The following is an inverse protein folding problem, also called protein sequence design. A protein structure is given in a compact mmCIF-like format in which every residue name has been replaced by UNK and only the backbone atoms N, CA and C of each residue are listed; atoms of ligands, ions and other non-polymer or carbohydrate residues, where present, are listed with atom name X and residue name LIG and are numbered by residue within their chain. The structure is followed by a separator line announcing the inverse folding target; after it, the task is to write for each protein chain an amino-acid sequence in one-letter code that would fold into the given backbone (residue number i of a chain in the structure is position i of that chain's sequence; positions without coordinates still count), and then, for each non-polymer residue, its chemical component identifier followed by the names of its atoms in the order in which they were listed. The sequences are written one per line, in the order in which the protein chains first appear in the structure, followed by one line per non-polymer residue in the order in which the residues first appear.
data_IF_274124984508
#
_entry.id   IF_274124984508
#
_cell.length_a   1.000
_cell.length_b   1.000
_cell.length_c   1.000
_cell.angle_alpha   90.00
_cell.angle_beta   90.00
_cell.angle_gamma   90.00
#
_symmetry.space_group_name_H-M   'P 1'
#
loop_
_entity.id
_entity.type
_entity.pdbx_description
1 polymer ?
#
# COMPACT_ATOMS: atom_id res chain seq x y z
N UNK A 1 6.83 -6.79 32.24
CA UNK A 1 6.79 -8.42 31.69
C UNK A 1 6.75 -8.99 33.23
N UNK A 2 8.16 -8.81 33.77
CA UNK A 2 8.85 -9.80 35.16
C UNK A 2 7.34 -9.61 36.17
N UNK A 3 6.62 -8.98 36.31
CA UNK A 3 5.46 -8.71 37.46
C UNK A 3 4.37 -9.48 36.89
N UNK A 4 4.33 -10.21 35.65
CA UNK A 4 3.20 -11.01 35.38
C UNK A 4 3.84 -12.62 35.30
N UNK A 5 4.98 -12.33 35.32
CA UNK A 5 5.64 -14.18 34.69
C UNK A 5 5.14 -15.08 36.36
N UNK A 6 4.87 -16.29 35.85
CA UNK A 6 4.22 -16.97 36.73
C UNK A 6 3.16 -16.40 37.66
N UNK A 7 2.17 -15.86 37.47
CA UNK A 7 1.41 -15.79 37.83
C UNK A 7 -0.12 -16.14 37.26
N UNK A 8 -0.99 -16.19 37.96
CA UNK A 8 -2.01 -17.32 37.99
C UNK A 8 -3.48 -16.47 37.10
N UNK A 9 -4.49 -16.87 36.57
CA UNK A 9 -5.86 -16.94 36.56
C UNK A 9 -6.60 -16.19 37.56
N UNK A 10 -6.81 -14.45 38.37
CA UNK A 10 -7.37 -14.42 39.27
C UNK A 10 -6.49 -13.72 40.52
N UNK A 11 -5.23 -13.72 39.82
CA UNK A 11 -4.51 -12.88 40.71
C UNK A 11 -4.10 -11.39 40.21
N UNK A 12 -3.98 -11.11 41.32
CA UNK A 12 -3.96 -9.34 41.33
C UNK A 12 -2.72 -8.74 40.76
N UNK A 13 -2.23 -8.41 40.34
CA UNK A 13 -0.81 -7.69 39.83
C UNK A 13 -1.00 -5.98 39.92
N UNK A 14 -0.61 -5.22 40.97
CA UNK A 14 -0.31 -3.86 40.84
C UNK A 14 0.95 -3.14 40.39
N UNK A 15 0.30 -2.63 39.47
CA UNK A 15 1.93 -1.87 39.04
C UNK A 15 1.66 0.05 39.25
N UNK A 16 2.78 0.48 39.85
CA UNK A 16 2.65 2.12 39.81
C UNK A 16 2.74 2.28 38.46
N UNK A 17 1.68 3.89 38.36
CA UNK A 17 1.80 4.85 37.38
C UNK A 17 3.21 5.22 37.07
N UNK A 18 4.19 5.90 37.69
CA UNK A 18 5.13 6.36 38.07
C UNK A 18 6.18 5.96 37.21
N UNK A 19 6.52 6.87 35.96
CA UNK A 19 7.33 6.30 34.81
C UNK A 19 7.40 4.78 34.27
N UNK A 20 5.65 4.52 34.38
CA UNK A 20 5.10 3.10 33.28
C UNK A 20 5.49 3.46 31.81
N UNK A 21 5.46 4.99 31.73
CA UNK A 21 5.75 5.16 30.31
C UNK A 21 6.86 6.49 30.09
N UNK A 22 7.13 6.36 28.88
CA UNK A 22 8.55 7.25 28.33
C UNK A 22 7.78 8.39 28.73
N UNK A 23 6.67 9.23 27.92
CA UNK A 23 5.69 10.23 27.99
C UNK A 23 4.22 9.78 29.24
N UNK A 24 4.36 10.83 30.07
CA UNK A 24 3.21 10.50 30.81
C UNK A 24 2.03 10.96 30.12
N UNK A 25 2.13 11.65 29.09
CA UNK A 25 -0.13 11.41 28.25
C UNK A 25 -0.18 10.90 27.80
N UNK A 26 1.01 9.25 27.51
CA UNK A 26 0.09 8.27 27.38
C UNK A 26 -0.88 7.27 28.58
N UNK A 27 -0.76 7.67 29.46
CA UNK A 27 -1.86 7.38 30.75
C UNK A 27 -2.93 8.22 30.56
N UNK A 28 -2.98 9.17 29.76
CA UNK A 28 -4.59 9.90 29.27
C UNK A 28 -5.32 8.62 28.53
N UNK A 29 -4.94 8.01 27.39
CA UNK A 29 -5.21 6.88 27.04
C UNK A 29 -5.71 5.95 27.59
N UNK A 30 -4.61 5.65 28.39
CA UNK A 30 -5.10 4.06 28.97
C UNK A 30 -6.11 4.57 30.16
N UNK A 31 -5.51 5.45 31.23
CA UNK A 31 -6.77 5.64 32.00
C UNK A 31 -7.33 6.28 31.94
N UNK A 32 -7.78 7.30 30.66
CA UNK A 32 -8.72 7.81 30.94
C UNK A 32 -9.00 9.01 31.62
N UNK A 33 -7.73 9.82 32.33
CA UNK A 33 -7.68 11.13 32.86
C UNK A 33 -6.84 12.05 32.38
N UNK A 34 -7.35 13.45 32.40
CA UNK A 34 -6.99 14.90 32.14
C UNK A 34 -5.70 15.32 31.94
N UNK A 35 -5.72 16.18 31.15
CA UNK A 35 -3.84 16.14 30.91
C UNK A 35 -4.02 17.36 32.12
N UNK A 36 -4.17 17.61 33.16
CA UNK A 36 -3.59 18.13 34.19
C UNK A 36 -3.37 17.04 35.88
N UNK A 37 -4.12 15.39 35.10
CA UNK A 37 -3.72 14.98 36.74
C UNK A 37 -2.42 14.04 35.86
N UNK A 38 -2.37 14.07 34.67
CA UNK A 38 -1.22 13.12 34.43
C UNK A 38 -0.20 13.27 34.88
N UNK A 39 0.31 14.75 34.44
CA UNK A 39 2.04 15.34 35.25
C UNK A 39 2.00 15.02 36.71
N UNK A 40 2.73 14.00 36.69
CA UNK A 40 3.65 13.43 38.00
C UNK A 40 2.23 12.31 38.74
N UNK A 41 1.35 12.02 38.06
CA UNK A 41 0.46 11.12 38.77
C UNK A 41 1.31 9.59 39.15
N UNK A 42 1.03 9.42 40.20
CA UNK A 42 1.90 8.73 41.20
C UNK A 42 1.14 7.17 42.17
N UNK A 43 0.38 7.06 41.04
CA UNK A 43 -0.96 5.50 41.65
C UNK A 43 -0.88 4.62 41.87
N UNK A 44 -1.25 3.57 42.56
CA UNK A 44 -0.77 2.01 42.12
C UNK A 44 -2.63 1.75 41.47
N UNK A 45 -2.23 0.96 40.44
CA UNK A 45 -3.00 -0.07 39.30
C UNK A 45 -3.38 -1.50 39.25
N UNK A 46 -4.24 -1.95 39.84
CA UNK A 46 -4.62 -3.40 40.21
C UNK A 46 -4.92 -3.81 39.00
N UNK A 47 -4.01 -4.97 38.52
CA UNK A 47 -4.19 -5.83 37.06
C UNK A 47 -5.55 -6.66 37.51
N UNK A 48 -6.50 -7.13 37.82
CA UNK A 48 -6.66 -8.67 37.85
C UNK A 48 -6.44 -9.88 36.21
N UNK A 49 -5.94 -10.88 36.91
CA UNK A 49 -5.85 -12.30 35.32
C UNK A 49 -6.97 -12.78 34.75
N UNK A 50 -7.07 -12.26 34.11
CA UNK A 50 -8.78 -12.88 34.03
C UNK A 50 -8.64 -13.71 32.81
N UNK A 51 -7.75 -14.05 32.04
CA UNK A 51 -7.30 -15.02 31.27
C UNK A 51 -5.66 -15.13 31.16
N UNK A 52 -5.21 -16.62 30.90
CA UNK A 52 -4.12 -16.65 30.44
C UNK A 52 -3.70 -17.74 29.62
N UNK A 53 -3.67 -17.03 28.43
CA UNK A 53 -3.89 -17.93 26.90
C UNK A 53 -2.12 -18.40 26.47
N UNK A 54 -1.66 -19.05 26.10
CA UNK A 54 -0.46 -19.94 26.00
C UNK A 54 -0.64 -20.47 24.24
N UNK A 55 0.15 -19.85 23.21
CA UNK A 55 -0.04 -20.12 21.94
C UNK A 55 1.31 -21.06 22.04
N UNK A 56 0.78 -22.39 20.79
CA UNK A 56 1.92 -23.34 20.65
C UNK A 56 2.05 -23.23 19.25
N UNK A 57 2.99 -23.75 18.43
CA UNK A 57 3.24 -23.81 17.20
C UNK A 57 2.44 -25.15 16.66
N UNK A 58 1.61 -24.97 15.73
CA UNK A 58 0.80 -26.08 15.35
C UNK A 58 1.72 -26.83 14.81
N UNK A 59 1.04 -28.21 14.87
CA UNK A 59 1.50 -29.56 14.15
C UNK A 59 1.46 -29.01 12.31
N UNK A 60 2.55 -29.18 11.45
CA UNK A 60 2.24 -29.21 10.43
C UNK A 60 1.78 -30.19 9.82
N UNK A 61 0.31 -30.35 9.45
CA UNK A 61 -0.60 -31.22 9.36
C UNK A 61 -2.19 -30.80 8.58
N UNK A 62 -2.68 -31.97 7.83
CA UNK A 62 -3.95 -31.48 7.04
C UNK A 62 -4.56 -30.55 7.80
N UNK A 63 -4.99 -30.76 8.87
CA UNK A 63 -5.80 -29.55 9.52
C UNK A 63 -5.64 -27.97 9.54
N UNK A 64 -4.06 -28.27 9.94
CA UNK A 64 -3.39 -27.02 9.61
C UNK A 64 -3.20 -26.15 7.84
N UNK A 65 -2.83 -27.28 7.53
CA UNK A 65 -2.83 -26.52 6.04
C UNK A 65 -4.22 -26.11 5.12
N UNK A 66 -5.41 -27.02 5.54
CA UNK A 66 -7.03 -26.91 5.08
C UNK A 66 -7.41 -25.71 5.76
N UNK A 67 -6.89 -25.09 7.24
CA UNK A 67 -6.90 -23.72 7.91
C UNK A 67 -6.33 -22.75 6.44
N UNK A 68 -4.81 -22.61 6.27
CA UNK A 68 -4.25 -22.02 6.00
C UNK A 68 -4.54 -21.60 4.41
N UNK A 69 -4.77 -22.87 3.28
CA UNK A 69 -5.06 -22.69 1.82
C UNK A 69 -6.65 -22.85 1.78
N UNK A 70 -7.53 -23.67 2.59
CA UNK A 70 -8.34 -24.32 2.30
C UNK A 70 -8.24 -25.51 2.12
N UNK A 71 -9.67 -25.91 2.52
CA UNK A 71 -9.64 -27.98 1.98
C UNK A 71 -9.43 -28.00 0.60
N UNK A 72 -7.95 -28.94 0.91
CA UNK A 72 -7.63 -29.97 -0.74
C UNK A 72 -7.09 -29.17 -1.47
N UNK A 73 -6.45 -28.02 -0.94
CA UNK A 73 -5.96 -26.79 -1.96
C UNK A 73 -4.31 -27.27 -1.51
N UNK A 74 -4.10 -28.11 -0.21
CA UNK A 74 -2.69 -28.01 -0.35
C UNK A 74 -2.17 -29.72 0.61
N UNK A 75 -1.47 -30.21 0.50
CA UNK A 75 -1.74 -31.79 1.17
C UNK A 75 -0.12 -32.01 1.73
N UNK A 76 0.92 -31.08 1.29
CA UNK A 76 2.41 -31.47 1.54
C UNK A 76 3.25 -30.07 2.15
N UNK A 77 4.23 -30.44 3.46
CA UNK A 77 5.13 -29.64 3.77
C UNK A 77 5.46 -28.68 2.06
N UNK A 78 5.97 -29.43 1.23
CA UNK A 78 6.67 -29.17 0.06
C UNK A 78 5.78 -28.27 -0.61
N UNK A 79 4.59 -28.72 -0.70
CA UNK A 79 3.55 -27.57 -1.57
C UNK A 79 2.86 -26.16 -0.74
N UNK A 80 3.09 -26.29 0.67
CA UNK A 80 3.09 -25.22 1.19
C UNK A 80 3.85 -24.24 1.05
N UNK A 81 5.72 -25.06 0.68
CA UNK A 81 6.37 -23.89 0.67
C UNK A 81 6.57 -23.34 -0.73
N UNK A 82 6.03 -24.30 -1.71
CA UNK A 82 5.96 -23.95 -3.49
C UNK A 82 4.84 -22.84 -3.06
N UNK A 83 3.42 -22.72 -2.69
CA UNK A 83 2.61 -21.88 -2.45
C UNK A 83 3.15 -20.11 -1.89
N UNK A 84 3.91 -20.35 -0.68
CA UNK A 84 4.30 -19.30 0.15
C UNK A 84 5.76 -18.77 -1.01
N UNK A 85 6.50 -19.92 -1.89
CA UNK A 85 7.09 -18.93 -2.85
C UNK A 85 6.18 -18.59 -3.79
N UNK A 86 5.42 -18.98 -4.47
CA UNK A 86 4.66 -18.48 -6.10
C UNK A 86 3.77 -17.16 -4.85
N UNK A 87 3.29 -17.09 -4.01
CA UNK A 87 2.87 -15.92 -3.54
C UNK A 87 3.66 -14.94 -3.01
N UNK A 88 4.92 -14.95 -2.66
CA UNK A 88 6.36 -14.26 -2.02
C UNK A 88 6.60 -13.81 -4.04
N UNK A 89 6.57 -14.53 -4.74
CA UNK A 89 7.27 -14.25 -6.24
C UNK A 89 6.32 -13.26 -6.98
N UNK A 90 4.96 -13.05 -6.99
CA UNK A 90 3.92 -12.11 -7.20
C UNK A 90 4.11 -10.57 -6.51
N UNK A 91 4.50 -11.02 -5.38
CA UNK A 91 4.68 -9.75 -4.32
C UNK A 91 5.76 -9.14 -4.99
N UNK A 92 7.05 -9.78 -4.82
CA UNK A 92 8.40 -8.97 -5.48
C UNK A 92 8.04 -8.63 -7.21
N UNK A 93 7.38 -9.51 -8.08
CA UNK A 93 7.30 -9.08 -9.64
C UNK A 93 6.38 -8.00 -9.13
N UNK A 94 5.17 -7.17 -8.52
CA UNK A 94 5.13 -5.95 -8.28
C UNK A 94 5.67 -5.11 -7.73
N UNK A 95 6.59 -5.32 -6.88
CA UNK A 95 7.75 -4.29 -6.10
C UNK A 95 8.77 -4.13 -7.17
N UNK A 96 9.42 -5.04 -7.71
CA UNK A 96 10.06 -4.81 -9.22
C UNK A 96 9.80 -3.71 -10.56
N UNK A 97 8.29 -4.73 -10.66
CA UNK A 97 7.73 -3.45 -12.23
C UNK A 97 7.71 -2.01 -11.57
N UNK A 98 7.01 -1.96 -10.48
CA UNK A 98 7.08 -0.70 -9.79
C UNK A 98 8.16 0.48 -10.10
N UNK A 99 9.35 -0.28 -9.43
CA UNK A 99 10.70 0.07 -9.32
C UNK A 99 11.10 0.50 -10.78
N UNK A 100 10.99 -0.59 -11.68
CA UNK A 100 11.11 -0.33 -12.78
C UNK A 100 10.44 0.45 -13.53
N UNK A 101 9.44 1.18 -13.29
CA UNK A 101 8.22 2.35 -13.76
C UNK A 101 9.15 3.73 -13.33
N UNK A 102 9.73 4.03 -12.20
CA UNK A 102 10.52 4.74 -11.10
C UNK A 102 11.25 5.11 -11.94
N UNK A 103 12.21 4.03 -12.66
CA UNK A 103 13.32 4.02 -12.49
C UNK A 103 13.63 5.21 -14.23
N UNK A 104 12.23 3.60 -14.88
CA UNK A 104 12.35 4.86 -16.40
C UNK A 104 11.90 6.11 -16.43
N UNK A 105 10.84 6.39 -14.88
CA UNK A 105 10.28 8.17 -14.73
C UNK A 105 11.26 8.77 -14.70
N UNK A 106 12.48 8.71 -14.11
CA UNK A 106 13.51 9.42 -13.64
C UNK A 106 14.36 9.43 -15.10
N UNK A 107 14.39 8.26 -15.14
CA UNK A 107 15.78 8.48 -16.64
C UNK A 107 15.07 9.80 -17.74
N UNK A 108 13.85 9.11 -17.81
CA UNK A 108 13.09 10.25 -18.84
C UNK A 108 12.89 11.75 -18.32
N UNK A 109 12.17 11.78 -16.99
CA UNK A 109 12.91 13.42 -16.48
C UNK A 109 14.39 13.94 -16.65
N UNK A 110 15.73 13.02 -16.19
CA UNK A 110 17.27 13.50 -16.43
C UNK A 110 16.96 13.56 -17.58
N UNK A 111 17.00 13.34 -18.09
CA UNK A 111 17.12 13.19 -19.96
C UNK A 111 16.53 14.17 -21.11
N UNK A 112 15.10 14.30 -20.76
CA UNK A 112 14.04 15.50 -21.47
C UNK A 112 14.12 16.63 -21.04
N UNK A 113 15.04 17.57 -21.72
CA UNK A 113 14.94 18.68 -21.29
C UNK A 113 14.20 19.56 -22.10
N UNK A 114 13.33 20.62 -22.06
CA UNK A 114 12.34 21.19 -22.30
C UNK A 114 12.18 22.52 -20.97
N UNK A 115 11.95 23.65 -21.48
CA UNK A 115 11.00 24.52 -20.49
C UNK A 115 9.58 24.92 -20.39
N UNK A 116 9.20 24.84 -19.21
CA UNK A 116 8.04 25.10 -18.87
C UNK A 116 7.86 26.28 -18.77
N UNK A 117 6.51 27.16 -18.57
CA UNK A 117 6.13 28.59 -19.10
C UNK A 117 5.86 28.54 -17.57
N UNK A 118 7.15 29.01 -17.05
CA UNK A 118 7.09 29.19 -15.17
C UNK A 118 6.06 30.35 -14.99
N UNK A 119 6.10 31.50 -15.03
CA UNK A 119 5.08 32.56 -15.23
C UNK A 119 4.02 31.87 -15.60
N UNK A 120 3.46 31.52 -16.59
CA UNK A 120 2.05 30.87 -16.23
C UNK A 120 1.75 30.03 -15.43
N UNK A 121 2.58 28.41 -14.68
CA UNK A 121 2.33 27.53 -13.64
C UNK A 121 2.29 28.32 -12.50
N UNK A 122 3.25 29.27 -12.39
CA UNK A 122 3.02 30.01 -10.98
C UNK A 122 1.65 30.75 -10.97
N UNK A 123 1.21 31.29 -11.39
CA UNK A 123 0.09 32.54 -11.55
C UNK A 123 -1.35 31.53 -11.55
N UNK A 124 -0.86 29.96 -12.13
CA UNK A 124 -2.23 29.43 -12.62
C UNK A 124 -2.15 28.36 -10.90
N UNK A 125 -0.78 27.73 -10.11
CA UNK A 125 -0.76 27.49 -8.96
C UNK A 125 -1.68 28.59 -8.11
N UNK A 126 -1.05 29.71 -8.21
CA UNK A 126 -1.39 30.83 -7.07
C UNK A 126 -2.80 30.63 -6.93
N UNK A 127 -3.97 30.40 -8.17
CA UNK A 127 -5.18 30.41 -8.22
C UNK A 127 -6.24 29.42 -8.53
N UNK A 128 -5.97 28.17 -8.75
CA UNK A 128 -6.09 26.53 -9.02
C UNK A 128 -7.00 26.51 -7.63
N UNK A 129 -6.51 26.43 -6.17
CA UNK A 129 -6.85 26.00 -5.12
C UNK A 129 -8.09 26.86 -4.64
N UNK A 130 -9.06 26.66 -3.48
CA UNK A 130 -10.21 27.07 -2.75
C UNK A 130 -9.52 28.29 -2.42
N UNK A 131 -8.70 28.70 -2.02
CA UNK A 131 -7.92 29.98 -1.18
C UNK A 131 -6.54 30.14 -2.41
N UNK A 132 -6.71 31.58 -2.59
CA UNK A 132 -5.53 31.82 -3.74
C UNK A 132 -4.51 32.20 -2.73
N UNK A 133 -2.96 31.10 -2.65
CA UNK A 133 -1.89 31.66 -2.44
C UNK A 133 -1.11 33.04 -3.08
N UNK A 134 0.09 33.31 -1.94
CA UNK A 134 0.78 34.33 -2.06
C UNK A 134 1.86 33.74 -3.04
N UNK A 135 2.52 35.34 -3.57
CA UNK A 135 3.40 34.80 -4.80
C UNK A 135 4.74 33.65 -3.82
N UNK A 136 4.97 33.70 -3.35
CA UNK A 136 6.51 33.05 -2.04
C UNK A 136 5.54 31.79 -2.44
N UNK A 137 4.28 31.12 -1.54
CA UNK A 137 3.78 30.13 -1.94
C UNK A 137 3.78 29.20 -3.08
N UNK A 138 3.19 30.25 -3.74
CA UNK A 138 3.21 29.51 -5.15
C UNK A 138 4.27 29.09 -5.79
N UNK A 139 5.25 29.88 -5.52
CA UNK A 139 6.81 30.09 -6.06
C UNK A 139 7.36 28.44 -5.70
N UNK A 140 6.82 28.30 -3.85
CA UNK A 140 7.63 26.79 -3.63
C UNK A 140 6.93 26.04 -3.89
N UNK A 141 5.33 26.01 -4.18
CA UNK A 141 4.50 25.13 -4.39
C UNK A 141 4.79 24.14 -6.43
N UNK A 142 5.34 25.47 -6.90
CA UNK A 142 6.27 25.35 -8.17
C UNK A 142 7.39 24.48 -8.28
N UNK A 143 8.05 24.59 -7.43
CA UNK A 143 9.04 24.27 -7.04
C UNK A 143 9.41 22.80 -6.78
N UNK A 144 8.08 21.91 -5.83
CA UNK A 144 7.59 21.30 -5.76
C UNK A 144 7.15 19.93 -6.21
N UNK A 145 6.62 20.83 -7.24
CA UNK A 145 5.52 20.31 -8.43
C UNK A 145 6.13 20.25 -10.01
N UNK A 146 7.36 20.91 -10.41
CA UNK A 146 7.96 20.54 -11.38
C UNK A 146 8.19 19.81 -12.06
N UNK A 147 8.76 18.90 -11.32
CA UNK A 147 9.28 17.47 -12.05
C UNK A 147 7.80 16.02 -11.85
N UNK A 148 6.60 16.99 -11.34
CA UNK A 148 5.67 16.10 -11.56
C UNK A 148 4.92 16.78 -12.95
N UNK A 149 4.78 17.97 -12.79
CA UNK A 149 4.24 18.40 -14.47
C UNK A 149 5.31 18.04 -15.49
N UNK A 150 6.48 18.47 -15.40
CA UNK A 150 7.09 17.89 -16.65
C UNK A 150 6.91 16.40 -17.18
N UNK A 151 6.94 14.96 -15.71
CA UNK A 151 6.69 14.14 -15.87
C UNK A 151 5.07 13.68 -16.80
N UNK A 152 4.17 14.85 -16.15
CA UNK A 152 2.77 14.42 -17.09
C UNK A 152 2.79 14.82 -18.91
N UNK A 153 4.00 15.82 -18.69
CA UNK A 153 3.79 16.30 -20.05
C UNK A 153 4.58 15.22 -20.91
N UNK A 154 5.78 14.90 -20.43
CA UNK A 154 6.56 13.63 -21.53
C UNK A 154 5.59 12.16 -21.05
N UNK A 155 4.91 12.15 -19.97
CA UNK A 155 4.00 10.70 -20.25
C UNK A 155 2.78 11.15 -21.32
N UNK A 156 2.42 11.95 -21.43
CA UNK A 156 1.44 12.23 -22.53
C UNK A 156 2.04 12.57 -23.85
N UNK A 157 3.23 12.88 -23.90
CA UNK A 157 3.62 12.38 -24.98
C UNK A 157 4.34 11.08 -25.32
N UNK A 158 4.27 10.31 -24.81
CA UNK A 158 5.06 9.03 -24.73
C UNK A 158 3.59 8.36 -25.01
N UNK A 159 2.18 8.58 -24.31
CA UNK A 159 1.15 7.68 -24.50
C UNK A 159 0.49 8.10 -25.91
N UNK A 160 0.67 9.20 -26.40
CA UNK A 160 0.07 10.13 -28.20
C UNK A 160 1.24 9.36 -28.76
N UNK A 161 2.53 9.24 -28.85
CA UNK A 161 3.19 8.81 -29.71
C UNK A 161 3.78 7.30 -30.05
N UNK A 162 2.90 6.69 -29.09
CA UNK A 162 2.13 4.93 -28.56
C UNK A 162 1.02 4.97 -29.14
N UNK A 163 0.04 5.99 -29.54
CA UNK A 163 -1.44 5.41 -29.45
C UNK A 163 -2.12 4.86 -28.69
N UNK A 164 -1.43 4.89 -26.87
CA UNK A 164 -2.12 4.83 -25.88
C UNK A 164 -3.07 5.48 -25.38
N UNK A 165 -4.43 3.98 -25.38
CA UNK A 165 -5.54 4.80 -25.45
C UNK A 165 -6.42 3.55 -24.53
N UNK A 166 -6.81 4.41 -23.83
CA UNK A 166 -7.64 2.99 -22.84
C UNK A 166 -9.47 3.04 -23.23
N UNK A 167 -10.00 1.91 -23.93
CA UNK A 167 -11.09 2.41 -24.27
C UNK A 167 -12.25 1.84 -23.17
N UNK A 168 -13.43 1.60 -23.51
CA UNK A 168 -14.69 1.07 -22.36
C UNK A 168 -14.11 -0.27 -21.62
N UNK A 169 -13.98 -1.24 -22.97
CA UNK A 169 -13.75 -2.80 -22.65
C UNK A 169 -12.51 -2.72 -21.84
N UNK A 170 -11.50 -2.25 -21.97
CA UNK A 170 -9.98 -2.39 -21.22
C UNK A 170 -10.44 -2.17 -19.87
N UNK A 171 -11.12 -1.03 -19.11
CA UNK A 171 -11.95 -0.85 -17.84
C UNK A 171 -12.70 -1.75 -17.64
N UNK A 172 -13.60 -1.80 -18.42
CA UNK A 172 -14.39 -3.30 -18.68
C UNK A 172 -13.97 -4.63 -17.49
N UNK A 173 -13.07 -5.36 -18.59
CA UNK A 173 -12.19 -6.47 -18.44
C UNK A 173 -11.11 -6.03 -16.93
N UNK A 174 -11.32 -4.95 -16.54
CA UNK A 174 -9.85 -4.96 -14.78
C UNK A 174 -10.75 -4.74 -14.37
N UNK A 175 -12.35 -3.97 -14.51
CA UNK A 175 -12.58 -3.78 -12.89
C UNK A 175 -13.03 -5.22 -12.70
N UNK A 176 -13.52 -6.30 -13.66
CA UNK A 176 -14.15 -7.97 -13.54
C UNK A 176 -13.04 -8.42 -12.88
N UNK A 177 -11.89 -8.00 -13.12
CA UNK A 177 -10.52 -9.12 -12.31
C UNK A 177 -10.63 -8.28 -11.69
N UNK A 178 -10.43 -7.27 -10.66
CA UNK A 178 -10.16 -6.57 -9.47
C UNK A 178 -11.70 -7.37 -8.60
N UNK A 179 -12.61 -6.85 -8.88
CA UNK A 179 -14.04 -7.29 -8.32
C UNK A 179 -13.86 -9.02 -7.87
N UNK A 180 -13.25 -9.87 -9.39
CA UNK A 180 -13.23 -11.29 -8.92
C UNK A 180 -11.73 -11.73 -7.96
N UNK A 181 -10.90 -10.90 -7.72
CA UNK A 181 -9.81 -10.92 -6.88
C UNK A 181 -10.10 -10.41 -5.26
N UNK A 182 -11.46 -10.05 -5.12
CA UNK A 182 -11.74 -8.77 -3.92
C UNK A 182 -12.63 -9.96 -3.54
N UNK A 183 -13.66 -10.44 -3.93
CA UNK A 183 -14.87 -11.03 -4.11
C UNK A 183 -14.20 -12.47 -3.62
N UNK A 184 -12.85 -13.17 -4.16
CA UNK A 184 -11.87 -14.52 -3.23
C UNK A 184 -11.91 -13.98 -1.87
N UNK A 185 -10.95 -12.85 -2.19
CA UNK A 185 -10.44 -12.38 -0.56
C UNK A 185 -10.90 -12.09 0.33
N UNK A 186 -12.83 -12.10 0.05
CA UNK A 186 -13.38 -12.51 1.40
C UNK A 186 -14.48 -13.37 1.53
N UNK A 187 -13.46 -14.47 0.41
CA UNK A 187 -14.35 -15.90 0.70
C UNK A 187 -15.37 -16.53 -0.89
N UNK A 188 -15.78 -15.21 -1.43
CA UNK A 188 -15.89 -15.71 -2.33
C UNK A 188 -15.29 -16.10 -3.73
N UNK A 189 -14.74 -17.71 -3.71
CA UNK A 189 -14.36 -18.20 -4.83
C UNK A 189 -14.79 -18.19 -6.45
N UNK A 190 -15.84 -18.22 -6.37
CA UNK A 190 -16.48 -18.63 -7.69
C UNK A 190 -17.69 -18.14 -7.67
N UNK A 191 -17.86 -16.46 -8.20
CA UNK A 191 -19.02 -15.74 -8.44
C UNK A 191 -19.26 -15.88 -9.87
N UNK A 192 -20.52 -15.40 -10.04
CA UNK A 192 -21.22 -15.79 -11.23
C UNK A 192 -20.99 -14.65 -11.89
N UNK A 193 -20.53 -14.68 -13.96
CA UNK A 193 -20.42 -13.45 -14.66
C UNK A 193 -21.47 -12.54 -14.34
N UNK A 194 -22.66 -12.67 -14.15
CA UNK A 194 -23.58 -11.61 -13.88
C UNK A 194 -23.65 -11.09 -12.73
N UNK A 195 -23.08 -11.33 -11.46
CA UNK A 195 -22.91 -11.36 -10.81
C UNK A 195 -22.10 -9.73 -10.78
N UNK A 196 -20.48 -10.37 -10.78
CA UNK A 196 -19.65 -9.37 -11.32
C UNK A 196 -19.68 -8.34 -11.97
N UNK A 197 -20.62 -8.69 -13.49
CA UNK A 197 -20.85 -7.74 -14.22
C UNK A 197 -21.82 -6.58 -13.83
N UNK A 198 -23.09 -6.62 -12.93
CA UNK A 198 -23.49 -5.96 -11.82
C UNK A 198 -22.95 -4.94 -11.45
N UNK A 199 -21.67 -5.85 -10.27
CA UNK A 199 -20.66 -4.36 -9.85
C UNK A 199 -20.27 -4.04 -10.87
N UNK A 200 -19.56 -4.16 -11.83
CA UNK A 200 -18.92 -3.71 -12.50
C UNK A 200 -19.51 -2.56 -13.01
N UNK A 201 -20.76 -3.16 -13.88
CA UNK A 201 -21.54 -1.58 -13.82
C UNK A 201 -22.26 -0.45 -12.96
N UNK A 202 -22.18 -1.23 -11.85
CA UNK A 202 -21.77 -0.27 -10.63
C UNK A 202 -20.59 0.46 -10.60
N UNK A 203 -19.49 0.80 -10.26
CA UNK A 203 -18.18 0.80 -10.60
C UNK A 203 -17.79 2.13 -11.40
N UNK A 204 -18.36 1.44 -13.06
CA UNK A 204 -18.22 2.14 -13.80
C UNK A 204 -19.44 3.36 -13.85
N UNK A 205 -20.19 3.39 -13.78
CA UNK A 205 -21.06 4.87 -13.07
C UNK A 205 -20.40 5.44 -12.13
N UNK A 206 -19.65 5.21 -11.70
CA UNK A 206 -18.86 6.59 -10.50
C UNK A 206 -17.94 6.45 -11.58
N UNK A 207 -17.58 7.86 -11.47
CA UNK A 207 -17.02 8.94 -12.53
C UNK A 207 -15.65 8.88 -11.38
N UNK A 208 -15.86 8.94 -10.51
CA UNK A 208 -14.23 8.70 -9.63
C UNK A 208 -13.55 7.45 -9.32
N UNK A 209 -14.46 6.16 -9.44
CA UNK A 209 -13.78 4.57 -10.00
C UNK A 209 -13.15 4.95 -11.26
N UNK A 210 -13.79 5.32 -12.11
CA UNK A 210 -14.17 5.47 -13.86
C UNK A 210 -12.42 6.15 -13.89
N UNK A 211 -12.01 7.27 -13.07
CA UNK A 211 -10.92 8.00 -13.06
C UNK A 211 -9.55 7.28 -12.58
N UNK A 212 -9.90 6.60 -11.20
CA UNK A 212 -9.03 5.67 -11.03
C UNK A 212 -8.55 4.86 -11.42
N UNK A 213 -9.31 4.06 -11.84
CA UNK A 213 -9.18 2.45 -12.98
C UNK A 213 -8.30 3.26 -14.06
N UNK A 214 -9.21 4.21 -14.92
CA UNK A 214 -8.35 4.72 -15.96
C UNK A 214 -6.90 4.84 -15.92
N UNK A 215 -6.66 5.44 -14.61
CA UNK A 215 -5.01 5.79 -14.12
C UNK A 215 -4.29 4.47 -14.03
N UNK A 216 -5.04 3.12 -13.54
CA UNK A 216 -4.25 1.94 -13.23
C UNK A 216 -4.29 1.04 -14.34
N UNK A 217 -5.15 1.00 -15.06
CA UNK A 217 -4.85 0.86 -16.25
C UNK A 217 -4.31 0.85 -17.31
N UNK A 218 -3.69 2.68 -17.36
CA UNK A 218 -2.87 3.52 -17.80
C UNK A 218 -1.22 2.82 -17.40
N UNK A 219 -1.34 3.23 -16.06
CA UNK A 219 0.31 2.94 -15.65
C UNK A 219 0.15 1.08 -15.83
N UNK A 220 -0.22 -0.03 -16.11
CA UNK A 220 -0.10 -0.92 -16.70
C UNK A 220 0.23 -1.49 -18.45
N UNK A 221 -0.36 -0.56 -18.67
CA UNK A 221 -0.01 -0.39 -20.60
C UNK A 221 1.31 0.57 -20.62
N UNK A 222 1.93 1.39 -19.38
CA UNK A 222 2.99 1.81 -19.55
C UNK A 222 4.13 1.23 -18.93
N UNK A 223 3.77 0.52 -18.42
CA UNK A 223 4.55 -0.87 -17.83
C UNK A 223 5.56 -1.47 -18.67
N UNK A 224 4.21 -2.43 -19.48
CA UNK A 224 3.95 -2.68 -21.15
C UNK A 224 4.88 -2.47 -21.87
N UNK A 225 4.86 -1.31 -22.24
CA UNK A 225 5.33 -0.43 -23.04
C UNK A 225 6.63 -0.19 -22.89
N UNK A 226 6.81 -0.06 -21.58
CA UNK A 226 8.68 0.52 -20.93
C UNK A 226 9.41 -0.86 -20.94
N UNK A 227 8.32 -1.99 -20.67
CA UNK A 227 9.42 -3.52 -21.04
C UNK A 227 9.68 -3.68 -22.42
N UNK A 228 8.79 -3.20 -23.59
CA UNK A 228 9.19 -3.69 -24.68
C UNK A 228 10.11 -2.74 -25.29
N UNK A 229 10.42 -1.44 -24.86
CA UNK A 229 10.79 -0.40 -25.76
C UNK A 229 11.98 0.28 -24.61
N UNK A 230 12.41 -0.19 -23.18
CA UNK A 230 12.92 0.67 -23.04
C UNK A 230 14.30 -0.83 -22.87
N UNK A 231 15.76 -0.59 -23.31
CA UNK A 231 16.64 -1.72 -23.06
C UNK A 231 16.72 -1.90 -21.43
N UNK A 232 16.53 -3.08 -20.66
CA UNK A 232 17.14 -3.65 -19.75
C UNK A 232 17.78 -4.54 -19.59
N UNK A 233 19.06 -4.83 -18.41
CA UNK A 233 19.39 -6.01 -18.07
C UNK A 233 18.79 -6.91 -16.78
N UNK A 234 18.84 -8.05 -16.62
CA UNK A 234 18.48 -8.78 -15.68
C UNK A 234 19.32 -8.57 -14.73
N UNK A 235 20.03 -8.32 -13.38
CA UNK A 235 20.71 -8.24 -12.29
C UNK A 235 20.37 -9.31 -11.68
N UNK A 236 20.70 -10.55 -11.41
CA UNK A 236 20.85 -11.54 -9.93
C UNK A 236 20.73 -10.47 -8.84
N UNK A 237 20.20 -10.66 -7.88
CA UNK A 237 20.08 -9.65 -6.14
C UNK A 237 19.40 -10.83 -4.94
N UNK A 238 20.58 -10.34 -4.24
CA UNK A 238 20.01 -11.44 -2.88
C UNK A 238 18.68 -9.99 -2.50
N UNK A 239 17.82 -10.73 -1.40
CA UNK A 239 17.08 -10.26 -1.13
C UNK A 239 17.33 -8.83 -0.46
N UNK A 240 18.44 -8.88 0.57
CA UNK A 240 18.93 -7.76 1.06
C UNK A 240 19.27 -6.69 0.50
N UNK A 241 19.64 -6.83 -0.90
CA UNK A 241 19.96 -6.16 -2.20
C UNK A 241 19.05 -5.27 -2.86
N UNK A 242 17.59 -6.41 -2.51
CA UNK A 242 16.50 -5.51 -3.35
C UNK A 242 16.06 -4.89 -2.47
N UNK A 243 15.60 -5.02 -1.01
CA UNK A 243 15.17 -3.97 -0.46
C UNK A 243 16.15 -2.88 -0.59
N UNK A 244 17.35 -3.07 -0.42
CA UNK A 244 18.18 -1.50 -0.36
C UNK A 244 17.94 -1.11 -1.69
N UNK A 245 17.62 -1.21 -2.94
CA UNK A 245 17.56 -1.05 -4.04
C UNK A 245 15.87 -0.09 -4.45
N UNK A 246 15.11 -0.68 -3.85
CA UNK A 246 13.44 -0.60 -4.06
C UNK A 246 13.32 0.55 -2.54
N UNK A 247 13.99 0.66 -1.64
CA UNK A 247 13.29 1.71 -0.72
C UNK A 247 14.50 2.12 -0.25
N UNK A 248 15.81 2.07 -0.47
CA UNK A 248 16.76 3.29 -0.37
C UNK A 248 17.65 3.05 0.75
N UNK A 249 17.47 1.88 1.61
CA UNK A 249 18.05 2.04 2.94
C UNK A 249 19.73 1.28 2.88
#
# INVERSE_FOLDING_TARGET
EALFLGKKVGDVVTLNTKGLFEDDHQLMDYLKVGHDDVHGLDINVDFTIEEITESEPAELNQELFDKLFGEGNVSSVEEIKEKIKEDAEKQFETQSNQKFLNDVTEALLKNTKFDLPSEFLKRWIQTVGETPLTPEQAEEEFAKSENGLRYQLIEGKVMSQNNLQINFEDLKAYAAEMIKKQMAQFGQMNPTDADVDGIVQRVLSNQEEVKRLSDQVMSEKMLDLYKEKVSSSVKEVTYQEFIAASYGE
#
